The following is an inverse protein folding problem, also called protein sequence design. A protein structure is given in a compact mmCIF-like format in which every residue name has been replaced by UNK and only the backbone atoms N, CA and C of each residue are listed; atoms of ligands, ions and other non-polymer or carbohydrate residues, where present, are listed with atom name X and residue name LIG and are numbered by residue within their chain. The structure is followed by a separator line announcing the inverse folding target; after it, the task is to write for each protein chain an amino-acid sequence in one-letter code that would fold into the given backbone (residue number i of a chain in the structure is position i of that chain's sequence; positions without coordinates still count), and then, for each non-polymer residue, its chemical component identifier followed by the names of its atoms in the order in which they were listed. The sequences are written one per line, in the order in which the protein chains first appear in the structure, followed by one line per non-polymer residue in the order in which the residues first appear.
data_IF_721581512701
#
_entry.id   IF_721581512701
#
_cell.length_a   1.000
_cell.length_b   1.000
_cell.length_c   1.000
_cell.angle_alpha   90.00
_cell.angle_beta   90.00
_cell.angle_gamma   90.00
#
_symmetry.space_group_name_H-M   'P 1'
#
loop_
_entity.id
_entity.type
_entity.pdbx_description
1 polymer ?
#
# COMPACT_ATOMS: atom_id res chain seq x y z
N UNK A 1 47.31 -22.80 -5.20
CA UNK A 1 46.27 -21.24 -4.13
C UNK A 1 45.52 -20.39 -5.70
N UNK A 2 45.03 -21.01 -5.96
CA UNK A 2 44.17 -20.24 -7.14
C UNK A 2 43.95 -18.85 -6.81
N UNK A 3 44.39 -17.72 -7.44
CA UNK A 3 44.21 -16.33 -7.86
C UNK A 3 42.82 -15.65 -7.77
N UNK A 4 42.35 -14.80 -7.09
CA UNK A 4 40.94 -14.54 -7.06
C UNK A 4 40.44 -14.28 -8.14
N UNK A 5 39.14 -14.14 -9.02
CA UNK A 5 38.72 -13.93 -10.19
C UNK A 5 38.77 -12.06 -10.59
N UNK A 6 39.35 -11.29 -11.43
CA UNK A 6 39.40 -10.06 -11.34
C UNK A 6 37.92 -9.44 -11.64
N UNK A 7 37.27 -8.68 -10.87
CA UNK A 7 35.97 -7.68 -11.09
C UNK A 7 36.05 -6.54 -11.84
N UNK A 8 35.71 -6.73 -12.95
CA UNK A 8 35.75 -5.83 -14.33
C UNK A 8 34.54 -4.80 -14.06
N UNK A 9 34.34 -4.50 -13.05
CA UNK A 9 33.15 -3.72 -12.42
C UNK A 9 33.63 -1.74 -12.89
N UNK A 10 32.86 -1.24 -14.01
CA UNK A 10 33.34 -0.28 -14.43
C UNK A 10 33.25 0.89 -13.54
N UNK A 11 34.00 1.75 -13.05
CA UNK A 11 34.20 2.84 -12.59
C UNK A 11 33.08 3.81 -12.15
N UNK A 12 32.28 4.04 -12.67
CA UNK A 12 31.28 4.73 -12.97
C UNK A 12 29.74 4.25 -12.36
N UNK A 13 30.19 3.05 -11.75
CA UNK A 13 28.61 2.21 -10.94
C UNK A 13 29.19 2.83 -9.46
N UNK A 14 30.11 3.30 -8.98
CA UNK A 14 29.79 4.23 -7.64
C UNK A 14 28.99 5.64 -7.39
N UNK A 15 28.07 5.07 -8.36
CA UNK A 15 26.91 6.28 -8.01
C UNK A 15 26.17 6.44 -6.53
N UNK A 16 26.97 7.60 -5.94
CA UNK A 16 26.66 7.06 -4.40
C UNK A 16 25.27 6.55 -3.89
N UNK A 17 25.72 5.67 -3.64
CA UNK A 17 24.41 4.81 -2.70
C UNK A 17 24.24 5.37 -1.83
N UNK A 18 22.95 6.31 -1.75
CA UNK A 18 22.54 6.52 -0.40
C UNK A 18 22.00 5.21 0.51
N UNK A 19 22.16 5.93 1.92
CA UNK A 19 22.02 4.28 3.23
C UNK A 19 20.62 3.94 2.82
N UNK A 20 19.38 4.82 2.11
CA UNK A 20 18.23 4.19 2.31
C UNK A 20 18.06 3.45 1.47
N UNK A 21 18.91 3.38 0.30
CA UNK A 21 18.84 2.47 -0.73
C UNK A 21 19.47 1.03 -0.35
N UNK A 22 20.52 1.04 0.45
CA UNK A 22 21.66 0.32 1.16
C UNK A 22 20.41 -0.64 2.19
N UNK A 23 19.83 0.07 2.81
CA UNK A 23 19.00 -0.42 4.00
C UNK A 23 17.83 -0.93 3.25
N UNK A 24 17.04 -0.72 2.29
CA UNK A 24 16.14 -1.02 1.46
C UNK A 24 16.43 -2.74 1.02
N UNK A 25 17.62 -2.54 0.17
CA UNK A 25 18.44 -3.74 -0.58
C UNK A 25 18.33 -4.63 0.25
N UNK A 26 18.99 -4.82 1.52
CA UNK A 26 19.20 -5.60 2.69
C UNK A 26 18.29 -6.06 3.20
N UNK A 27 16.79 -5.55 3.28
CA UNK A 27 15.39 -6.13 3.53
C UNK A 27 14.85 -6.67 2.75
N UNK A 28 15.74 -6.84 1.26
CA UNK A 28 14.52 -7.74 0.06
C UNK A 28 15.64 -8.69 -0.25
N UNK A 29 16.37 -9.40 0.69
CA UNK A 29 17.49 -10.34 0.51
C UNK A 29 16.91 -10.92 0.85
N UNK A 30 16.99 -12.56 0.72
CA UNK A 30 15.92 -14.21 0.62
C UNK A 30 16.62 -14.14 2.43
N UNK A 31 17.96 -14.11 2.32
CA UNK A 31 18.90 -14.37 3.68
C UNK A 31 19.46 -12.88 4.08
N UNK A 32 19.16 -11.57 5.08
CA UNK A 32 19.50 -10.69 4.90
C UNK A 32 21.00 -10.38 6.02
N UNK A 33 21.55 -12.21 6.57
CA UNK A 33 22.60 -12.17 7.20
C UNK A 33 23.92 -12.32 6.07
N UNK A 34 23.58 -12.30 4.88
CA UNK A 34 24.37 -12.60 4.04
C UNK A 34 24.30 -11.03 2.89
N UNK A 35 25.09 -10.22 3.35
CA UNK A 35 24.90 -8.92 2.26
C UNK A 35 25.81 -9.09 1.36
N UNK A 36 25.17 -8.86 -0.20
CA UNK A 36 26.12 -9.35 -1.16
C UNK A 36 27.78 -8.11 -1.11
N UNK A 37 28.23 -8.61 -1.56
CA UNK A 37 29.60 -7.44 -2.43
C UNK A 37 29.71 -6.61 -2.36
N UNK A 38 28.48 -6.37 -3.57
CA UNK A 38 27.86 -4.90 -3.99
C UNK A 38 27.89 -3.86 -2.77
N UNK A 39 27.34 -4.41 -2.09
CA UNK A 39 26.54 -3.62 -0.64
C UNK A 39 27.90 -3.50 0.40
N UNK A 40 28.58 -4.41 0.50
CA UNK A 40 29.88 -4.88 1.82
C UNK A 40 30.77 -3.13 1.79
N UNK A 41 31.13 -3.09 0.84
CA UNK A 41 31.95 -1.93 0.70
C UNK A 41 31.13 -0.42 1.24
N UNK A 42 29.73 -0.23 1.14
CA UNK A 42 28.89 0.70 1.85
C UNK A 42 28.94 0.40 3.41
N UNK A 43 28.41 -0.87 3.38
CA UNK A 43 27.93 -1.15 4.87
C UNK A 43 29.70 -1.21 6.17
N UNK A 44 30.42 -1.36 5.20
CA UNK A 44 31.79 -1.60 6.36
C UNK A 44 32.21 -0.14 6.57
N UNK A 45 31.81 0.64 5.39
CA UNK A 45 31.84 2.03 5.51
C UNK A 45 31.18 2.86 6.45
N UNK A 46 29.74 2.60 6.60
CA UNK A 46 28.87 3.46 7.12
C UNK A 46 28.47 2.73 8.62
N UNK A 47 28.62 2.70 9.54
CA UNK A 47 27.98 2.20 11.26
C UNK A 47 26.54 2.47 10.91
N UNK A 48 25.62 3.16 10.26
CA UNK A 48 24.30 2.69 10.64
C UNK A 48 23.82 1.87 9.64
N UNK A 49 24.40 1.54 8.00
CA UNK A 49 23.98 0.45 7.43
C UNK A 49 24.75 -0.63 8.28
N UNK A 50 25.76 -0.70 9.17
CA UNK A 50 26.48 -1.75 9.23
C UNK A 50 25.19 -2.48 10.61
N UNK A 51 25.06 -1.21 11.41
CA UNK A 51 23.99 -1.98 12.76
C UNK A 51 21.95 -2.37 12.30
N UNK A 52 22.04 -1.71 11.01
CA UNK A 52 20.74 -2.28 10.16
C UNK A 52 21.51 -3.92 9.83
N UNK A 53 22.27 -3.91 9.20
CA UNK A 53 22.55 -5.58 8.78
C UNK A 53 22.41 -6.48 10.32
N UNK A 54 23.25 -5.85 11.13
CA UNK A 54 23.18 -7.12 11.81
C UNK A 54 22.02 -6.92 12.62
N UNK A 55 21.40 -5.77 12.95
CA UNK A 55 19.80 -5.96 13.30
C UNK A 55 18.90 -6.98 12.31
N UNK A 56 18.38 -6.63 11.13
CA UNK A 56 18.43 -7.75 9.84
C UNK A 56 18.73 -9.10 10.22
N UNK A 57 19.74 -9.20 10.12
CA UNK A 57 20.26 -10.56 10.34
C UNK A 57 19.84 -11.49 12.00
N UNK A 58 19.83 -10.48 13.04
CA UNK A 58 19.36 -10.99 14.29
C UNK A 58 17.99 -11.12 13.94
N UNK A 59 17.02 -10.19 13.82
CA UNK A 59 15.52 -10.31 13.05
C UNK A 59 15.24 -11.96 12.34
N UNK A 60 16.28 -12.31 11.74
CA UNK A 60 16.10 -13.32 10.81
C UNK A 60 16.35 -14.69 11.54
N UNK A 61 17.71 -14.54 11.97
CA UNK A 61 17.92 -15.44 13.28
C UNK A 61 16.41 -16.03 14.39
N UNK A 62 16.05 -14.87 14.89
CA UNK A 62 15.05 -15.23 15.73
C UNK A 62 13.25 -15.64 15.09
N UNK A 63 13.24 -15.66 14.09
CA UNK A 63 12.36 -15.86 13.33
C UNK A 63 12.78 -17.47 12.71
N UNK A 64 13.86 -17.79 12.66
CA UNK A 64 14.03 -19.00 12.13
C UNK A 64 13.94 -19.69 13.26
N UNK A 65 14.33 -19.15 14.43
CA UNK A 65 13.88 -20.11 15.88
C UNK A 65 12.61 -20.48 15.99
N UNK A 66 11.58 -19.83 15.57
CA UNK A 66 10.09 -19.82 15.91
C UNK A 66 9.95 -21.41 15.55
N UNK A 67 9.61 -22.29 16.52
CA UNK A 67 8.53 -23.13 16.09
C UNK A 67 7.93 -23.81 14.87
N UNK A 68 7.76 -23.89 13.70
CA UNK A 68 7.10 -24.00 12.99
C UNK A 68 5.42 -24.71 13.97
N UNK A 69 4.28 -24.33 13.56
CA UNK A 69 3.29 -25.10 14.19
C UNK A 69 2.98 -26.52 13.49
N UNK A 70 3.39 -27.69 14.40
CA UNK A 70 3.20 -28.76 13.09
C UNK A 70 1.84 -29.00 12.49
N UNK A 71 2.20 -29.25 11.33
CA UNK A 71 1.26 -29.56 10.46
C UNK A 71 0.56 -30.68 10.14
N UNK A 72 -0.79 -31.07 10.29
CA UNK A 72 -1.02 -32.01 10.14
C UNK A 72 -0.19 -32.97 8.83
N UNK A 73 0.56 -34.73 9.45
CA UNK A 73 0.87 -35.32 9.06
C UNK A 73 0.49 -35.85 7.46
N UNK A 74 -1.22 -36.27 7.40
CA UNK A 74 -1.38 -36.00 6.46
C UNK A 74 -1.21 -35.30 5.39
N UNK A 75 -1.80 -33.85 5.86
CA UNK A 75 -1.65 -32.91 4.78
C UNK A 75 -0.70 -32.77 3.83
N UNK A 76 0.78 -33.10 3.87
CA UNK A 76 2.03 -32.67 3.63
C UNK A 76 2.11 -33.67 2.49
N UNK A 77 1.92 -35.19 2.78
CA UNK A 77 1.79 -36.05 2.36
C UNK A 77 1.05 -35.85 1.04
N UNK A 78 -0.57 -35.43 0.66
CA UNK A 78 -1.47 -34.92 0.46
C UNK A 78 -0.90 -33.97 -1.40
N UNK A 79 -0.20 -33.02 -0.15
CA UNK A 79 -0.33 -31.93 -0.53
C UNK A 79 1.28 -32.49 -2.05
N UNK A 80 2.28 -33.35 -1.07
CA UNK A 80 3.31 -33.96 -1.97
C UNK A 80 2.61 -34.36 -3.28
N UNK A 81 1.50 -35.38 -3.26
CA UNK A 81 1.10 -36.06 -4.14
C UNK A 81 0.01 -35.05 -5.12
N UNK A 82 -0.22 -34.01 -4.94
CA UNK A 82 -1.16 -33.26 -5.99
C UNK A 82 0.31 -32.51 -6.58
N UNK A 83 0.67 -32.02 -6.38
CA UNK A 83 2.19 -31.29 -7.27
C UNK A 83 3.25 -32.46 -7.72
N UNK A 84 3.27 -33.63 -7.08
CA UNK A 84 3.56 -34.63 -8.61
C UNK A 84 2.30 -35.08 -9.68
N UNK A 85 1.27 -35.02 -9.28
CA UNK A 85 0.14 -35.51 -10.43
C UNK A 85 0.00 -33.99 -11.08
N UNK A 86 0.21 -32.85 -10.65
CA UNK A 86 -0.24 -31.54 -11.56
C UNK A 86 0.98 -31.43 -12.52
N UNK A 87 0.85 -31.55 -13.96
CA UNK A 87 1.84 -31.08 -14.85
C UNK A 87 2.06 -29.66 -14.72
N UNK A 88 3.31 -29.18 -14.77
CA UNK A 88 4.29 -27.77 -14.44
C UNK A 88 3.85 -27.39 -15.45
N UNK A 89 2.10 -26.58 -15.55
CA UNK A 89 1.72 -25.71 -16.66
C UNK A 89 0.87 -24.53 -15.74
N UNK A 90 1.91 -23.75 -15.56
CA UNK A 90 1.99 -22.30 -14.92
C UNK A 90 0.66 -21.84 -16.01
N UNK A 91 -0.23 -21.90 -16.31
CA UNK A 91 -1.96 -21.37 -17.18
C UNK A 91 -1.59 -20.41 -16.03
N UNK A 92 -0.98 -18.71 -16.27
CA UNK A 92 -1.28 -17.85 -16.22
C UNK A 92 -3.06 -17.38 -16.12
N UNK A 93 -3.82 -17.51 -15.57
CA UNK A 93 -5.38 -17.60 -15.66
C UNK A 93 -5.37 -16.57 -15.96
N UNK A 94 -5.62 -15.93 -16.93
CA UNK A 94 -5.99 -14.15 -17.30
C UNK A 94 -7.45 -14.65 -16.83
N UNK A 95 -7.85 -13.78 -15.42
CA UNK A 95 -9.23 -13.95 -14.82
C UNK A 95 -9.80 -13.07 -15.62
N UNK A 96 -10.53 -13.41 -16.51
CA UNK A 96 -12.00 -12.88 -16.87
C UNK A 96 -13.17 -12.40 -16.07
N UNK A 97 -13.71 -11.19 -15.71
CA UNK A 97 -13.80 -10.56 -14.63
C UNK A 97 -15.68 -11.82 -14.50
N UNK A 98 -15.64 -13.31 -13.88
CA UNK A 98 -17.27 -13.64 -13.95
C UNK A 98 -17.33 -13.15 -12.86
N UNK A 99 -18.74 -12.89 -13.82
CA UNK A 99 -19.82 -12.44 -12.86
C UNK A 99 -20.36 -12.64 -11.13
N UNK A 100 -19.89 -11.65 -10.03
CA UNK A 100 -19.65 -12.48 -8.92
C UNK A 100 -21.57 -12.92 -8.08
N UNK A 101 -22.15 -12.79 -9.07
CA UNK A 101 -23.72 -12.64 -8.40
C UNK A 101 -23.87 -14.40 -8.83
N UNK A 102 -23.42 -14.79 -10.39
CA UNK A 102 -23.58 -16.45 -10.91
C UNK A 102 -23.20 -17.05 -9.45
N UNK A 103 -22.15 -17.12 -9.27
CA UNK A 103 -20.71 -18.05 -8.00
C UNK A 103 -21.67 -17.93 -6.74
N UNK A 104 -22.21 -16.56 -6.47
CA UNK A 104 -22.70 -17.02 -4.98
C UNK A 104 -23.91 -17.41 -4.72
N UNK A 105 -24.76 -17.46 -5.76
CA UNK A 105 -26.15 -18.43 -5.71
C UNK A 105 -25.88 -19.58 -5.83
N UNK A 106 -24.82 -20.04 -6.24
CA UNK A 106 -24.61 -21.74 -6.48
C UNK A 106 -23.70 -22.42 -5.26
N UNK A 107 -23.14 -21.97 -3.99
CA UNK A 107 -22.14 -21.73 -3.61
C UNK A 107 -22.72 -21.20 -2.23
N UNK A 108 -24.34 -21.04 -1.97
CA UNK A 108 -24.61 -20.48 -0.85
C UNK A 108 -24.70 -21.44 0.54
N UNK A 109 -25.06 -22.61 0.43
CA UNK A 109 -24.49 -23.88 1.09
C UNK A 109 -23.20 -24.24 1.78
N UNK A 110 -21.97 -23.52 1.01
CA UNK A 110 -21.10 -23.53 1.88
C UNK A 110 -20.16 -22.66 2.51
N UNK A 111 -20.97 -21.33 1.56
CA UNK A 111 -20.19 -20.21 2.22
C UNK A 111 -21.39 -19.73 3.76
N UNK A 112 -22.14 -20.79 3.97
CA UNK A 112 -23.00 -20.22 5.13
C UNK A 112 -21.54 -21.22 6.74
N UNK A 113 -20.79 -22.51 6.48
CA UNK A 113 -20.23 -22.60 7.19
C UNK A 113 -18.47 -22.48 7.49
N UNK A 114 -18.53 -21.53 6.26
CA UNK A 114 -17.01 -20.71 6.21
C UNK A 114 -17.12 -19.28 7.04
N UNK A 115 -18.09 -18.80 7.52
CA UNK A 115 -18.52 -18.01 8.13
C UNK A 115 -18.55 -17.72 9.57
N UNK A 116 -19.01 -19.33 10.00
CA UNK A 116 -18.70 -20.18 10.98
C UNK A 116 -17.70 -20.01 11.98
N UNK A 117 -16.40 -20.91 10.68
CA UNK A 117 -15.40 -20.96 11.11
C UNK A 117 -14.46 -20.11 11.31
N UNK A 118 -14.26 -18.74 10.60
CA UNK A 118 -13.73 -17.37 10.58
C UNK A 118 -13.47 -17.19 11.81
N UNK A 119 -15.40 -17.19 12.31
CA UNK A 119 -15.95 -16.41 13.87
C UNK A 119 -15.52 -17.23 14.71
N UNK A 120 -15.17 -18.59 15.08
CA UNK A 120 -14.47 -19.18 16.11
C UNK A 120 -12.95 -19.21 15.89
N UNK A 121 -12.46 -19.06 14.48
CA UNK A 121 -10.79 -18.94 14.74
C UNK A 121 -10.66 -17.33 15.44
N UNK A 122 -11.50 -16.41 15.44
CA UNK A 122 -10.63 -15.30 15.41
C UNK A 122 -11.40 -15.06 17.43
N UNK A 123 -12.62 -15.67 17.31
CA UNK A 123 -13.12 -15.70 18.95
C UNK A 123 -11.65 -16.59 19.95
N UNK A 124 -11.29 -17.76 19.21
CA UNK A 124 -10.25 -18.46 19.75
C UNK A 124 -8.54 -17.86 19.57
N UNK A 125 -8.71 -17.12 19.03
CA UNK A 125 -7.17 -16.17 19.03
C UNK A 125 -7.50 -15.31 20.05
N UNK A 126 -8.38 -14.31 19.94
CA UNK A 126 -8.58 -13.25 20.95
C UNK A 126 -8.62 -13.82 22.49
N UNK A 127 -8.84 -14.99 23.03
CA UNK A 127 -8.91 -15.62 24.02
C UNK A 127 -7.81 -16.47 24.37
N UNK A 128 -7.34 -17.25 23.78
CA UNK A 128 -5.53 -17.70 23.56
C UNK A 128 -4.27 -16.61 23.77
N UNK A 129 -4.47 -15.40 23.48
CA UNK A 129 -3.44 -14.15 23.37
C UNK A 129 -3.17 -13.47 24.68
N UNK A 130 -4.01 -13.61 25.64
CA UNK A 130 -4.10 -12.98 27.43
C UNK A 130 -2.97 -13.16 27.86
N UNK A 131 -2.26 -14.02 27.86
CA UNK A 131 -1.37 -14.74 28.81
C UNK A 131 -0.15 -14.88 28.52
N UNK A 132 0.34 -14.59 27.30
CA UNK A 132 1.61 -14.53 27.07
C UNK A 132 2.65 -13.57 27.73
N UNK A 133 3.47 -13.54 27.89
CA UNK A 133 4.74 -12.62 28.38
C UNK A 133 4.56 -11.65 27.29
N UNK A 134 4.14 -10.10 28.03
CA UNK A 134 4.11 -9.25 27.61
C UNK A 134 5.46 -8.42 26.55
N UNK A 135 5.15 -8.75 25.34
CA UNK A 135 6.86 -8.37 24.95
C UNK A 135 7.04 -6.83 25.21
N UNK A 136 8.50 -6.89 26.03
CA UNK A 136 8.91 -5.58 25.92
C UNK A 136 8.71 -4.52 25.26
N UNK A 137 8.06 -3.66 24.91
CA UNK A 137 7.18 -2.83 23.83
C UNK A 137 8.50 -2.45 22.89
N UNK A 138 9.21 -2.91 21.92
CA UNK A 138 10.16 -1.99 21.11
C UNK A 138 9.80 -0.10 21.31
N UNK A 139 10.69 0.60 21.75
CA UNK A 139 10.32 1.90 21.61
C UNK A 139 9.54 2.53 20.76
N UNK A 140 8.46 2.72 20.92
CA UNK A 140 7.65 3.85 20.13
C UNK A 140 8.48 4.20 18.58
N UNK A 141 8.73 3.34 17.54
CA UNK A 141 9.34 4.28 16.47
C UNK A 141 8.47 5.74 16.35
N UNK A 142 8.70 6.57 15.80
CA UNK A 142 8.08 7.75 15.81
C UNK A 142 7.03 6.50 14.15
N UNK A 143 5.64 7.15 14.42
CA UNK A 143 5.16 6.62 13.34
C UNK A 143 4.60 7.87 12.22
N UNK A 144 4.85 7.52 11.09
CA UNK A 144 4.89 8.88 10.01
C UNK A 144 3.86 9.23 10.10
N UNK A 145 3.54 10.82 10.31
CA UNK A 145 2.40 11.16 10.44
C UNK A 145 1.63 11.10 9.21
N UNK A 146 1.92 10.35 7.91
CA UNK A 146 1.16 10.59 6.86
C UNK A 146 0.45 9.12 7.12
N UNK A 147 1.08 7.94 7.67
CA UNK A 147 0.75 6.88 7.63
C UNK A 147 -0.37 6.45 8.16
N UNK A 148 -0.23 7.78 9.88
CA UNK A 148 -1.40 7.83 10.51
C UNK A 148 -2.51 8.04 9.95
N UNK A 149 -2.60 8.65 8.89
CA UNK A 149 -3.73 10.09 8.69
C UNK A 149 -4.17 9.21 7.67
N UNK A 150 -3.50 7.64 7.06
CA UNK A 150 -4.30 7.10 5.52
C UNK A 150 -5.14 6.23 6.86
N UNK A 151 -4.02 5.17 7.54
CA UNK A 151 -5.20 4.33 8.57
C UNK A 151 -6.77 5.37 9.33
N UNK A 152 -6.62 6.36 9.50
CA UNK A 152 -7.21 7.17 10.14
C UNK A 152 -8.65 7.12 9.02
N UNK A 153 -8.17 7.71 7.54
CA UNK A 153 -9.21 7.72 6.71
C UNK A 153 -9.55 6.26 6.09
N UNK A 154 -8.93 5.51 6.12
CA UNK A 154 -9.71 4.15 5.66
C UNK A 154 -10.35 3.66 7.19
N UNK A 155 -10.31 3.68 8.28
CA UNK A 155 -10.83 3.37 9.37
C UNK A 155 -12.33 4.48 9.07
N UNK A 156 -12.34 5.94 8.83
CA UNK A 156 -13.40 6.51 8.79
C UNK A 156 -14.03 6.09 7.51
N UNK A 157 -13.13 5.57 6.13
CA UNK A 157 -14.24 4.90 5.14
C UNK A 157 -14.91 3.46 5.11
N UNK A 158 -14.34 2.69 6.19
CA UNK A 158 -14.83 1.58 6.54
C UNK A 158 -16.08 1.85 7.62
N UNK A 159 -15.89 2.96 8.26
CA UNK A 159 -17.17 3.16 9.14
C UNK A 159 -18.62 3.36 8.69
N UNK A 160 -17.76 4.56 7.37
CA UNK A 160 -19.27 5.43 6.70
C UNK A 160 -20.09 4.24 6.36
N UNK A 161 -21.47 5.02 6.99
CA UNK A 161 -22.90 4.17 6.62
C UNK A 161 -23.47 4.59 5.39
N UNK A 162 -23.09 5.91 5.03
CA UNK A 162 -24.11 6.47 3.48
C UNK A 162 -23.01 6.98 2.76
N UNK A 163 -23.81 7.09 1.57
CA UNK A 163 -22.82 7.38 0.24
C UNK A 163 -22.16 8.42 0.63
N UNK A 164 -22.74 9.49 1.45
CA UNK A 164 -22.52 11.09 2.08
C UNK A 164 -20.85 10.96 2.72
N UNK A 165 -21.28 9.81 3.36
CA UNK A 165 -20.03 10.04 4.49
C UNK A 165 -18.77 9.62 3.85
N UNK A 166 -19.07 8.19 2.91
CA UNK A 166 -18.00 7.74 2.08
C UNK A 166 -17.38 8.84 1.09
N UNK A 167 -17.73 10.01 0.74
CA UNK A 167 -17.57 10.75 0.11
C UNK A 167 -16.61 11.62 0.51
N UNK A 168 -17.05 12.44 1.88
CA UNK A 168 -16.07 13.10 2.98
C UNK A 168 -15.22 12.44 2.97
N UNK A 169 -15.16 10.97 3.50
CA UNK A 169 -13.58 10.14 4.03
C UNK A 169 -12.83 10.34 2.48
N UNK A 170 -13.47 9.72 1.44
CA UNK A 170 -12.54 10.13 0.23
C UNK A 170 -11.93 11.32 -0.65
N UNK A 171 -12.70 12.17 -0.06
CA UNK A 171 -12.28 13.85 -0.50
C UNK A 171 -11.29 13.97 0.66
N UNK A 172 -11.47 13.24 2.29
CA UNK A 172 -10.01 13.69 3.08
C UNK A 172 -8.92 12.78 2.59
N UNK A 173 -9.00 11.85 2.10
CA UNK A 173 -7.91 10.70 1.59
C UNK A 173 -6.94 11.97 0.23
N UNK A 174 -7.80 12.30 -0.94
CA UNK A 174 -7.98 12.60 -1.62
C UNK A 174 -6.52 13.98 -0.85
N UNK A 175 -7.38 14.67 -0.25
CA UNK A 175 -6.38 16.13 0.14
C UNK A 175 -5.06 15.81 0.92
N UNK A 176 -5.42 14.56 1.54
CA UNK A 176 -3.89 14.06 2.58
C UNK A 176 -3.37 13.55 1.50
N UNK A 177 -3.42 13.05 0.48
CA UNK A 177 -2.44 12.72 -0.47
C UNK A 177 -1.67 13.24 -1.45
N UNK A 178 -2.77 14.76 -1.54
CA UNK A 178 -2.20 15.78 -2.44
C UNK A 178 -1.37 16.33 -1.82
N UNK A 179 -1.58 16.49 -0.69
CA UNK A 179 -0.20 17.50 0.70
C UNK A 179 1.04 17.11 0.94
N UNK A 180 0.90 15.08 0.55
CA UNK A 180 2.09 14.57 0.59
C UNK A 180 2.80 14.26 -0.63
N UNK A 181 2.20 14.51 -1.61
CA UNK A 181 3.12 14.60 -2.76
C UNK A 181 3.60 15.92 -3.01
N UNK A 182 3.09 16.92 -2.68
CA UNK A 182 4.21 18.43 -2.53
C UNK A 182 5.20 18.39 -1.69
N UNK A 183 4.62 17.35 -0.27
CA UNK A 183 5.77 17.28 0.37
C UNK A 183 7.11 16.42 -0.09
N UNK A 184 6.60 15.43 -0.61
CA UNK A 184 7.52 14.24 -1.53
C UNK A 184 8.15 15.12 -2.49
N UNK A 185 7.37 15.72 -3.54
CA UNK A 185 8.27 16.22 -4.62
C UNK A 185 9.40 16.80 -4.63
N UNK A 186 10.25 17.27 -3.80
CA UNK A 186 11.55 17.74 -3.50
C UNK A 186 12.79 16.91 -2.63
N UNK A 187 12.15 15.76 -2.04
CA UNK A 187 13.04 14.94 -1.16
C UNK A 187 12.73 13.16 -2.37
N UNK A 188 11.19 13.03 -2.30
CA UNK A 188 11.08 11.71 -3.03
C UNK A 188 12.04 11.15 -4.19
N UNK A 189 12.36 10.13 -4.59
CA UNK A 189 12.42 9.76 -5.92
C UNK A 189 11.02 10.13 -6.81
N UNK A 190 11.32 10.03 -8.12
CA UNK A 190 10.39 10.32 -9.05
C UNK A 190 9.66 9.08 -8.90
N UNK A 191 9.71 7.92 -8.41
CA UNK A 191 9.24 6.55 -8.94
C UNK A 191 8.00 6.64 -7.44
N UNK A 192 8.57 6.83 -6.38
CA UNK A 192 7.79 7.20 -5.67
C UNK A 192 6.20 8.37 -5.64
N UNK A 193 6.88 9.21 -6.47
CA UNK A 193 6.49 10.76 -6.51
C UNK A 193 5.26 9.82 -7.51
N UNK A 194 5.42 9.14 -8.36
CA UNK A 194 4.64 8.45 -9.22
C UNK A 194 3.34 7.49 -8.61
N UNK A 195 3.93 6.59 -7.86
CA UNK A 195 3.24 5.91 -7.02
C UNK A 195 1.83 6.43 -6.30
N UNK A 196 2.46 7.51 -5.37
CA UNK A 196 1.62 8.41 -4.85
C UNK A 196 0.62 9.48 -5.66
N UNK A 197 1.24 9.84 -6.89
CA UNK A 197 0.36 10.11 -8.10
C UNK A 197 -0.91 8.86 -8.62
N UNK A 198 -0.34 7.92 -8.85
CA UNK A 198 -1.77 6.89 -9.22
C UNK A 198 -1.98 6.64 -7.72
N UNK A 199 -2.13 7.02 -6.68
CA UNK A 199 -3.08 6.45 -5.35
C UNK A 199 -4.07 7.91 -6.00
N UNK A 200 -3.72 9.01 -5.99
CA UNK A 200 -4.92 10.17 -5.58
C UNK A 200 -5.84 9.88 -7.23
N UNK A 201 -4.70 9.50 -8.46
CA UNK A 201 -5.63 9.28 -9.86
C UNK A 201 -6.26 8.09 -9.33
N UNK A 202 -6.24 7.18 -8.17
CA UNK A 202 -6.93 5.75 -8.02
C UNK A 202 -8.48 6.85 -6.74
N UNK A 203 -8.20 7.10 -6.01
CA UNK A 203 -9.24 7.78 -4.37
C UNK A 203 -10.20 8.89 -5.97
N UNK A 204 -9.52 9.67 -6.52
CA UNK A 204 -10.36 10.49 -7.46
C UNK A 204 -11.89 10.01 -8.64
N UNK A 205 -10.91 9.08 -9.53
CA UNK A 205 -11.58 8.63 -10.32
C UNK A 205 -12.25 7.33 -10.47
N UNK A 206 -11.81 6.54 -9.63
CA UNK A 206 -12.59 5.33 -8.83
C UNK A 206 -13.30 5.41 -7.90
N UNK A 207 -13.07 6.27 -6.87
CA UNK A 207 -13.47 6.44 -5.55
C UNK A 207 -14.47 7.89 -5.67
N UNK A 208 -14.22 8.87 -5.73
CA UNK A 208 -14.97 9.99 -5.92
C UNK A 208 -15.85 9.91 -6.58
N UNK A 209 -15.68 9.93 -8.07
CA UNK A 209 -16.37 10.30 -9.04
C UNK A 209 -17.42 9.56 -9.15
N UNK A 210 -17.20 8.10 -8.70
CA UNK A 210 -18.46 6.75 -9.37
C UNK A 210 -19.45 7.33 -7.72
N UNK A 211 -19.27 7.32 -6.71
CA UNK A 211 -19.82 7.62 -5.41
C UNK A 211 -20.45 8.73 -5.30
N UNK A 212 -20.06 9.73 -5.74
CA UNK A 212 -20.16 11.25 -6.31
C UNK A 212 -22.04 10.88 -7.30
N UNK A 213 -21.61 9.92 -8.44
CA UNK A 213 -23.14 9.46 -8.97
C UNK A 213 -24.03 8.71 -8.17
N UNK A 214 -23.47 7.78 -7.22
CA UNK A 214 -24.46 7.20 -6.78
C UNK A 214 -24.93 8.11 -5.74
N UNK A 215 -24.58 9.13 -5.42
CA UNK A 215 -25.43 10.24 -4.29
C UNK A 215 -26.51 10.70 -5.21
N UNK A 216 -26.42 11.32 -6.25
CA UNK A 216 -27.48 11.90 -7.47
C UNK A 216 -28.81 10.88 -6.96
N UNK A 217 -28.81 9.64 -6.82
CA UNK A 217 -29.82 8.73 -6.90
C UNK A 217 -30.32 8.31 -5.08
N UNK A 218 -29.66 8.91 -4.18
CA UNK A 218 -29.63 8.35 -3.11
C UNK A 218 -31.31 8.84 -2.51
N UNK A 219 -31.87 8.04 -1.71
CA UNK A 219 -33.07 8.61 -1.81
C UNK A 219 -33.15 9.57 0.27
N UNK A 220 -31.79 9.40 0.83
CA UNK A 220 -31.23 9.93 1.85
C UNK A 220 -31.21 10.96 2.13
N UNK A 221 -31.02 12.09 0.62
CA UNK A 221 -30.66 13.27 1.22
C UNK A 221 -30.87 14.20 0.06
N UNK A 222 -31.28 15.24 0.37
CA UNK A 222 -32.24 16.34 -0.37
C UNK A 222 -31.32 16.70 -1.20
N UNK A 223 -31.96 17.22 -2.54
CA UNK A 223 -31.03 17.88 -3.91
C UNK A 223 -30.75 19.09 -3.47
N UNK A 224 -30.78 19.49 -2.54
CA UNK A 224 -30.00 20.80 -2.15
C UNK A 224 -28.56 20.52 -0.88
N UNK A 225 -28.59 19.63 -0.09
CA UNK A 225 -27.49 18.94 0.33
C UNK A 225 -26.40 18.43 -0.29
N UNK A 226 -26.92 17.99 -1.64
CA UNK A 226 -26.27 16.73 -2.31
C UNK A 226 -25.70 18.17 -2.66
N UNK A 227 -26.11 19.24 -3.79
CA UNK A 227 -25.52 20.01 -4.15
C UNK A 227 -24.08 20.56 -3.79
N UNK A 228 -24.79 21.35 -2.73
CA UNK A 228 -23.86 21.47 -1.25
C UNK A 228 -22.86 20.89 -1.16
N UNK A 229 -22.91 19.73 -0.91
CA UNK A 229 -21.39 18.48 -0.72
C UNK A 229 -20.83 18.38 -2.31
N UNK A 230 -21.26 18.05 -2.85
CA UNK A 230 -20.47 18.26 -4.39
C UNK A 230 -19.46 19.31 -4.48
N UNK A 231 -20.73 20.44 -4.43
CA UNK A 231 -19.73 21.95 -4.74
C UNK A 231 -18.51 21.92 -3.50
N UNK A 232 -18.70 21.40 -2.46
CA UNK A 232 -17.65 21.94 -1.56
C UNK A 232 -16.49 20.76 -1.98
N UNK A 233 -16.58 19.44 -2.06
CA UNK A 233 -15.68 18.71 -2.76
C UNK A 233 -14.85 19.09 -4.16
N UNK A 234 -15.89 20.35 -5.00
CA UNK A 234 -15.49 20.25 -6.04
C UNK A 234 -14.21 21.39 -5.76
N UNK A 235 -14.73 22.48 -5.17
CA UNK A 235 -13.93 23.34 -4.35
C UNK A 235 -12.26 23.31 -3.98
N UNK A 236 -12.46 22.34 -2.82
CA UNK A 236 -11.47 21.74 -2.41
C UNK A 236 -10.50 20.88 -3.30
N UNK A 237 -11.24 19.86 -4.57
CA UNK A 237 -9.85 19.56 -5.63
C UNK A 237 -9.75 20.53 -6.63
N UNK A 238 -10.33 21.45 -6.48
CA UNK A 238 -9.71 23.26 -7.24
C UNK A 238 -8.68 23.49 -6.56
N UNK A 239 -8.81 23.55 -5.35
CA UNK A 239 -7.90 24.31 -4.28
C UNK A 239 -6.04 23.08 -4.38
N UNK A 240 -6.63 21.92 -4.33
CA UNK A 240 -5.73 20.86 -4.35
C UNK A 240 -4.98 21.05 -5.87
N UNK A 241 -6.02 21.55 -6.83
CA UNK A 241 -5.10 21.55 -8.03
C UNK A 241 -3.92 22.51 -8.18
N UNK A 242 -4.49 23.69 -8.27
CA UNK A 242 -3.84 25.05 -7.82
C UNK A 242 -2.82 25.07 -7.18
N UNK A 243 -2.79 24.34 -5.89
CA UNK A 243 -1.98 24.15 -4.37
C UNK A 243 -0.56 23.35 -5.54
N UNK A 244 -0.87 22.14 -6.32
CA UNK A 244 0.32 21.29 -6.93
C UNK A 244 0.47 21.65 -8.11
N UNK A 245 -0.17 22.83 -8.93
CA UNK A 245 0.19 23.13 -9.99
C UNK A 245 1.90 24.44 -9.23
N UNK A 246 1.14 24.99 -8.25
CA UNK A 246 2.24 26.00 -7.54
C UNK A 246 3.87 25.20 -7.63
N UNK A 247 2.99 24.20 -6.46
CA UNK A 247 4.56 22.94 -6.11
C UNK A 247 5.25 22.82 -7.63
N UNK A 248 4.85 22.42 -8.44
CA UNK A 248 5.49 22.02 -9.71
C UNK A 248 6.26 22.72 -10.04
N UNK A 249 6.36 24.05 -9.99
CA UNK A 249 7.19 25.73 -10.20
C UNK A 249 8.06 25.47 -9.68
N UNK A 250 8.52 24.91 -8.15
CA UNK A 250 9.22 24.91 -7.40
C UNK A 250 10.04 24.12 -6.83
N UNK A 251 9.71 22.73 -8.05
CA UNK A 251 10.33 21.40 -7.64
C UNK A 251 11.40 20.82 -9.16
N UNK A 252 11.97 19.78 -8.36
CA UNK A 252 13.52 18.87 -9.58
C UNK A 252 12.26 19.00 -10.95
N UNK A 253 13.09 19.27 -12.56
CA UNK A 253 12.38 18.96 -13.67
C UNK A 253 12.08 17.33 -13.72
N UNK A 254 12.34 16.60 -13.10
CA UNK A 254 12.02 15.30 -13.19
C UNK A 254 10.42 14.91 -12.41
N UNK A 255 10.50 15.86 -11.19
CA UNK A 255 9.15 16.05 -10.60
C UNK A 255 7.95 16.51 -11.17
N UNK A 256 8.54 17.57 -11.88
CA UNK A 256 7.18 18.31 -12.56
C UNK A 256 6.22 17.62 -13.14
N UNK A 257 6.21 16.46 -14.30
CA UNK A 257 5.14 15.57 -14.88
C UNK A 257 4.73 14.98 -14.15
N UNK A 258 4.76 14.50 -12.68
CA UNK A 258 4.31 13.69 -12.10
C UNK A 258 3.04 14.22 -11.26
N UNK A 259 3.51 15.62 -10.73
CA UNK A 259 2.67 17.13 -10.21
C UNK A 259 1.59 17.16 -11.20
N UNK A 260 1.70 17.54 -12.41
CA UNK A 260 1.25 17.82 -13.24
C UNK A 260 -0.23 17.13 -13.50
N UNK A 261 0.50 16.10 -13.34
CA UNK A 261 -0.54 14.44 -13.70
C UNK A 261 -1.62 14.82 -12.76
N UNK A 262 -1.58 14.95 -11.19
CA UNK A 262 -2.08 15.61 -9.78
C UNK A 262 -2.84 16.26 -9.83
N UNK A 263 -2.16 17.74 -10.49
CA UNK A 263 -3.07 18.67 -10.73
C UNK A 263 -4.06 18.54 -11.80
N UNK A 264 -3.69 17.68 -12.87
CA UNK A 264 -5.10 17.07 -13.73
C UNK A 264 -5.99 16.59 -13.36
N UNK A 265 -5.72 15.54 -12.66
CA UNK A 265 -6.65 14.27 -11.96
C UNK A 265 -7.44 15.31 -11.11
N UNK A 266 -6.93 16.03 -10.20
CA UNK A 266 -7.86 16.82 -9.29
C UNK A 266 -8.65 17.67 -10.09
N UNK A 267 -8.59 18.35 -11.46
CA UNK A 267 -9.24 19.33 -12.20
C UNK A 267 -9.98 18.59 -12.91
N UNK A 268 -9.92 17.08 -13.23
CA UNK A 268 -11.07 16.59 -14.04
C UNK A 268 -12.03 15.82 -12.75
N UNK A 269 -11.80 15.44 -11.64
CA UNK A 269 -12.58 15.19 -10.66
C UNK A 269 -13.59 16.52 -10.09
N UNK A 270 -12.94 17.82 -9.98
CA UNK A 270 -13.95 19.02 -10.09
C UNK A 270 -14.61 19.01 -11.75
N UNK A 271 -14.46 19.02 -12.47
CA UNK A 271 -15.52 19.17 -13.25
C UNK A 271 -16.13 18.23 -13.10
N UNK A 272 -15.62 16.97 -13.19
CA UNK A 272 -16.86 15.64 -12.85
C UNK A 272 -18.05 16.10 -11.35
N UNK A 273 -17.57 16.97 -10.20
CA UNK A 273 -18.25 17.17 -9.71
C UNK A 273 -19.23 18.14 -9.55
N UNK A 274 -18.68 19.03 -9.98
CA UNK A 274 -19.53 20.41 -10.73
C UNK A 274 -20.70 20.14 -11.59
N UNK A 275 -20.52 19.30 -13.09
CA UNK A 275 -21.71 18.59 -13.13
C UNK A 275 -22.37 17.83 -13.02
N UNK A 276 -21.93 17.06 -11.62
CA UNK A 276 -23.39 16.51 -11.23
C UNK A 276 -24.05 17.39 -9.75
N UNK A 277 -23.28 18.28 -9.46
CA UNK A 277 -24.04 19.41 -8.60
C UNK A 277 -25.25 19.81 -9.45
N UNK A 278 -25.09 20.09 -10.65
CA UNK A 278 -26.11 21.10 -11.53
C UNK A 278 -26.00 21.83 -11.06
#
# INVERSE_FOLDING_TARGET
MPAPPKSDATPNEMEAMNCQTVRNKILALPDPRHVPDAFRSHVDACAGCRAWAELAGRLEGLVAQLAAPAGPADKKAALLAKLRTQPATVEVAREEPATLRAWVKQNATLVGGLAAAVLVAFGAWATIGKNGPKPDLAEKTPRDPFLEKMVQRDVALARAATPAQKLVALGGLADDLSAEARGLARIASPDELKDVARWFDRVVKDGLVPRAKDLTTDAGSTPAERKAQLADLAARLGHAADEVKKASGEVPPDAKPVLERIADTARFGQKKLQDLAG
#
